data_IF_448225714212
#
_entry.id   IF_448225714212
#
_cell.length_a   1.000
_cell.length_b   1.000
_cell.length_c   1.000
_cell.angle_alpha   90.00
_cell.angle_beta   90.00
_cell.angle_gamma   90.00
#
_symmetry.space_group_name_H-M   'P 1'
#
loop_
_entity.id
_entity.type
_entity.pdbx_description
1 polymer ?
#
# COMPACT_ATOMS: atom_id res chain seq x y z
N UNK A 1 10.28 23.77 5.29
CA UNK A 1 10.73 23.31 7.08
C UNK A 1 9.23 22.77 6.82
N UNK A 2 9.22 21.20 6.83
CA UNK A 2 8.36 20.84 6.99
C UNK A 2 8.24 20.06 8.70
N UNK A 3 6.86 20.65 8.79
CA UNK A 3 6.32 20.47 9.59
C UNK A 3 5.56 18.95 10.63
N UNK A 4 6.59 18.05 10.64
CA UNK A 4 5.64 16.55 11.35
C UNK A 4 4.91 17.12 12.48
N UNK A 5 3.36 16.73 11.64
CA UNK A 5 2.32 16.26 12.63
C UNK A 5 2.03 15.00 13.24
N UNK A 6 2.66 14.80 14.52
CA UNK A 6 2.28 13.75 14.96
C UNK A 6 0.26 14.08 15.05
N UNK A 7 -0.48 12.93 15.11
CA UNK A 7 -1.41 12.61 15.37
C UNK A 7 -1.40 11.63 16.45
N UNK A 8 -1.23 12.08 18.05
CA UNK A 8 -1.68 11.09 19.09
C UNK A 8 -3.40 11.15 19.01
N UNK A 9 -3.99 9.39 18.88
CA UNK A 9 -5.28 9.55 19.29
C UNK A 9 -5.37 9.63 20.99
N UNK A 10 -6.40 10.27 20.61
CA UNK A 10 -6.67 10.95 22.37
C UNK A 10 -6.60 9.87 23.30
N UNK A 11 -5.48 10.01 24.14
CA UNK A 11 -6.03 9.38 25.97
C UNK A 11 -5.04 10.89 26.33
N UNK A 12 -5.86 11.35 27.29
CA UNK A 12 -6.17 12.85 27.56
C UNK A 12 -4.71 12.17 29.05
N UNK A 13 -3.89 13.13 29.06
CA UNK A 13 -2.80 13.00 29.96
C UNK A 13 -2.00 14.23 29.55
N UNK A 14 -1.79 15.77 29.81
CA UNK A 14 -1.52 17.34 29.71
C UNK A 14 0.45 16.16 29.94
N UNK A 15 1.34 16.59 28.98
CA UNK A 15 2.42 16.55 29.80
C UNK A 15 3.26 17.88 28.48
N UNK A 16 3.59 18.54 28.93
CA UNK A 16 4.87 19.54 29.08
C UNK A 16 5.42 19.29 27.26
N UNK A 17 5.20 20.25 26.06
CA UNK A 17 6.21 20.02 24.96
C UNK A 17 6.91 20.95 25.14
N UNK A 18 8.23 20.47 25.32
CA UNK A 18 9.75 21.15 25.20
C UNK A 18 10.20 20.83 23.72
N UNK A 19 10.27 22.13 23.01
CA UNK A 19 10.59 22.35 21.70
C UNK A 19 11.85 21.58 21.74
N UNK A 20 12.28 20.33 21.70
CA UNK A 20 13.71 20.23 21.01
C UNK A 20 13.62 20.08 19.45
N UNK A 21 14.43 20.60 18.60
CA UNK A 21 14.76 20.49 17.20
C UNK A 21 15.13 19.34 17.04
N UNK A 22 14.56 18.46 16.04
CA UNK A 22 15.07 17.29 15.69
C UNK A 22 14.55 17.04 14.88
N UNK A 23 15.18 16.64 13.62
CA UNK A 23 14.21 15.94 12.47
C UNK A 23 14.36 14.60 12.64
N UNK A 24 13.33 14.12 13.69
CA UNK A 24 13.06 12.38 14.12
C UNK A 24 11.69 12.63 13.03
N UNK A 25 12.19 11.64 11.73
CA UNK A 25 10.66 10.71 11.23
C UNK A 25 9.78 10.33 12.11
N UNK A 26 8.80 11.10 12.87
CA UNK A 26 8.23 9.70 14.14
C UNK A 26 6.88 9.37 13.09
N UNK A 27 6.97 8.18 13.31
CA UNK A 27 6.04 7.24 12.33
C UNK A 27 4.42 7.53 13.32
N UNK A 28 3.91 7.80 12.12
CA UNK A 28 2.49 7.78 12.32
C UNK A 28 1.76 6.52 12.72
N UNK A 29 0.97 6.07 14.27
CA UNK A 29 0.89 4.94 14.45
C UNK A 29 -0.75 5.35 14.33
N UNK A 30 -1.37 4.47 13.68
CA UNK A 30 -2.76 4.48 13.26
C UNK A 30 -3.61 3.45 14.04
N UNK A 31 -4.48 3.90 15.45
CA UNK A 31 -4.90 3.37 15.85
C UNK A 31 -6.95 3.08 15.71
N UNK A 32 -7.02 2.41 15.56
CA UNK A 32 -8.56 1.43 15.45
C UNK A 32 -9.74 2.36 15.91
N UNK A 33 -10.76 2.89 14.68
CA UNK A 33 -11.91 3.84 14.99
C UNK A 33 -11.69 5.04 13.99
N UNK A 34 -10.66 5.52 13.31
CA UNK A 34 -10.85 6.89 12.85
C UNK A 34 -9.35 6.62 11.72
N UNK A 35 -10.11 7.21 10.21
CA UNK A 35 -9.16 7.25 9.22
C UNK A 35 -7.33 7.87 9.61
N UNK A 36 -6.51 6.67 9.60
CA UNK A 36 -5.50 7.50 9.67
C UNK A 36 -4.76 8.28 8.40
N UNK A 37 -4.87 9.72 8.63
CA UNK A 37 -3.70 10.51 7.70
C UNK A 37 -2.69 10.97 7.84
N UNK A 38 -1.75 10.46 6.74
CA UNK A 38 -0.52 11.38 6.35
C UNK A 38 -0.44 12.61 6.11
N UNK A 39 0.82 13.17 5.71
CA UNK A 39 1.28 14.54 5.03
C UNK A 39 0.83 14.34 3.67
N UNK A 40 1.66 15.92 3.52
CA UNK A 40 1.77 15.58 1.68
C UNK A 40 3.55 15.51 1.65
N UNK A 41 4.30 15.26 2.29
CA UNK A 41 5.62 14.90 2.16
C UNK A 41 5.95 13.60 3.10
N UNK A 42 6.87 13.27 2.87
CA UNK A 42 7.21 11.61 2.84
C UNK A 42 6.59 10.93 4.70
N UNK A 43 6.31 9.92 4.74
CA UNK A 43 5.62 8.89 5.83
C UNK A 43 6.23 8.23 6.49
N UNK A 44 6.47 7.36 7.31
CA UNK A 44 6.20 6.23 7.80
C UNK A 44 5.21 5.92 8.79
N UNK A 45 4.19 4.92 8.15
CA UNK A 45 2.93 4.58 9.05
C UNK A 45 2.44 3.48 8.96
N UNK A 46 1.96 3.24 10.44
CA UNK A 46 1.69 1.91 11.29
C UNK A 46 -0.02 1.47 11.10
N UNK A 47 -0.21 0.43 10.74
CA UNK A 47 -2.01 0.16 11.34
C UNK A 47 -1.49 -0.66 12.56
N UNK A 48 -3.09 -1.57 12.75
CA UNK A 48 -3.01 -2.14 14.05
C UNK A 48 -3.27 -3.64 13.65
N UNK A 49 -3.69 -4.36 14.48
CA UNK A 49 -4.27 -5.63 14.35
C UNK A 49 -6.10 -5.94 14.23
N UNK A 50 -6.48 -4.79 13.28
CA UNK A 50 -8.00 -4.35 12.89
C UNK A 50 -8.23 -3.49 12.22
N UNK A 51 -9.36 -3.80 11.42
CA UNK A 51 -9.59 -2.84 10.09
C UNK A 51 -8.81 -1.41 10.11
N UNK A 52 -8.31 -0.75 9.45
CA UNK A 52 -7.96 0.34 9.45
C UNK A 52 -8.26 0.73 7.90
N UNK A 53 -8.25 2.52 8.02
CA UNK A 53 -8.10 2.61 6.70
C UNK A 53 -7.04 4.33 6.77
N UNK A 54 -5.54 4.33 5.58
CA UNK A 54 -4.66 4.81 5.74
C UNK A 54 -4.30 5.15 4.56
N UNK A 55 -4.13 6.66 4.40
CA UNK A 55 -3.90 7.73 3.77
C UNK A 55 -2.49 8.21 4.34
N UNK A 56 -1.62 7.97 3.28
CA UNK A 56 -0.60 8.53 2.70
C UNK A 56 -0.50 9.77 2.73
N UNK A 57 -1.45 10.12 1.45
CA UNK A 57 -1.58 11.66 0.31
C UNK A 57 -0.75 12.14 0.05
N UNK A 58 0.59 12.61 -0.13
CA UNK A 58 1.65 12.81 -0.82
C UNK A 58 3.45 13.07 -0.28
N UNK A 59 4.03 12.55 -1.46
CA UNK A 59 5.42 12.13 -1.02
C UNK A 59 5.97 11.23 -0.87
N UNK A 60 6.80 10.46 -0.59
CA UNK A 60 7.45 9.50 -0.59
C UNK A 60 6.91 8.08 0.33
N UNK A 61 5.95 7.82 0.62
CA UNK A 61 5.41 7.14 1.95
C UNK A 61 5.92 6.01 1.97
N UNK A 62 5.70 4.84 3.35
CA UNK A 62 5.36 3.69 4.10
C UNK A 62 4.54 3.55 4.70
N UNK A 63 3.80 2.20 4.15
CA UNK A 63 2.43 2.32 5.36
C UNK A 63 2.65 0.82 5.07
N UNK A 64 2.20 0.15 6.51
CA UNK A 64 2.26 -1.03 6.73
C UNK A 64 0.89 -1.37 7.95
N UNK A 65 -0.40 -1.82 7.20
CA UNK A 65 -1.56 -2.05 7.81
C UNK A 65 -1.48 -3.01 8.66
N UNK A 66 -0.22 -4.19 8.84
CA UNK A 66 -0.23 -4.87 9.57
C UNK A 66 -1.35 -6.17 9.51
N UNK A 67 -2.59 -5.77 10.13
CA UNK A 67 -3.66 -7.17 10.16
C UNK A 67 -5.17 -6.49 10.29
N UNK A 68 -5.99 -6.71 9.61
CA UNK A 68 -7.37 -6.85 9.75
C UNK A 68 -8.29 -6.81 8.32
N UNK A 69 -8.92 -6.32 7.71
CA UNK A 69 -9.35 -5.94 6.62
C UNK A 69 -9.11 -4.49 6.34
N UNK A 70 -7.93 -4.08 5.51
CA UNK A 70 -7.73 -2.60 5.50
C UNK A 70 -7.91 -2.23 4.30
N UNK A 71 -7.53 -1.10 4.45
CA UNK A 71 -7.65 -0.08 2.79
C UNK A 71 -6.45 0.86 2.92
N UNK A 72 -5.63 0.77 2.12
CA UNK A 72 -4.54 1.58 1.98
C UNK A 72 -4.54 2.40 1.10
N UNK A 73 -3.96 3.60 0.81
CA UNK A 73 -3.97 4.58 -0.32
C UNK A 73 -2.47 5.24 0.00
N UNK A 74 -1.45 5.14 -0.96
CA UNK A 74 -0.52 5.88 -1.03
C UNK A 74 -0.79 7.20 -1.15
N UNK A 75 -1.09 7.95 -2.49
CA UNK A 75 -1.30 8.76 -3.02
C UNK A 75 -0.72 9.39 -3.86
N UNK A 76 0.01 10.71 -3.93
CA UNK A 76 0.55 11.33 -4.77
C UNK A 76 2.14 11.08 -4.31
N UNK A 77 2.72 10.35 -5.02
CA UNK A 77 4.40 10.35 -5.26
C UNK A 77 4.49 8.89 -5.22
N UNK A 78 6.29 8.60 -5.35
CA UNK A 78 6.48 7.48 -5.11
C UNK A 78 6.73 6.97 -4.17
N UNK A 79 5.64 5.79 -3.75
CA UNK A 79 5.39 4.85 -2.43
C UNK A 79 6.35 3.99 -2.47
N UNK A 80 7.35 4.12 -1.55
CA UNK A 80 8.41 2.87 -1.56
C UNK A 80 7.90 1.08 -0.61
N UNK A 81 6.80 1.35 -0.06
CA UNK A 81 6.20 0.37 0.49
C UNK A 81 4.64 0.44 1.12
N UNK A 82 3.83 -0.15 0.31
CA UNK A 82 2.53 -0.34 0.88
C UNK A 82 1.69 -1.60 1.42
N UNK A 83 2.35 -2.24 2.22
CA UNK A 83 1.70 -3.57 2.68
C UNK A 83 0.11 -3.39 3.73
N UNK A 84 -0.49 -4.47 2.67
CA UNK A 84 -2.01 -4.70 3.45
C UNK A 84 -1.48 -5.58 4.98
N UNK A 85 -1.14 -6.98 4.88
CA UNK A 85 -0.57 -7.57 5.42
C UNK A 85 -1.27 -8.79 5.87
N UNK A 86 -1.72 -8.90 6.70
CA UNK A 86 -2.71 -10.06 7.38
C UNK A 86 -4.48 -9.64 7.06
N UNK A 87 -5.27 -10.47 6.21
CA UNK A 87 -6.87 -10.37 5.65
C UNK A 87 -6.85 -10.28 4.19
N UNK A 88 -7.86 -9.58 3.89
CA UNK A 88 -8.48 -9.29 2.63
C UNK A 88 -8.45 -7.81 2.61
N UNK A 89 -7.21 -6.70 2.09
CA UNK A 89 -7.16 -5.53 2.08
C UNK A 89 -7.34 -5.20 0.46
N UNK A 90 -7.29 -3.82 0.55
CA UNK A 90 -7.22 -3.08 -0.09
C UNK A 90 -6.71 -2.07 0.09
N UNK A 91 -5.52 -1.67 -1.41
CA UNK A 91 -3.98 -1.71 -1.92
C UNK A 91 -4.35 -0.56 -3.08
N UNK A 92 -3.94 0.48 -2.81
CA UNK A 92 -4.40 1.74 -3.94
C UNK A 92 -2.65 2.72 -3.87
N UNK A 93 -1.93 2.36 -4.57
CA UNK A 93 -0.71 2.81 -5.12
C UNK A 93 -0.85 4.60 -5.19
N UNK A 94 -1.35 4.81 -6.57
CA UNK A 94 -1.87 6.28 -6.71
C UNK A 94 -1.34 6.48 -7.95
N UNK A 95 -0.54 8.08 -7.62
CA UNK A 95 0.10 8.80 -8.72
C UNK A 95 1.64 8.59 -8.41
N UNK A 96 2.36 7.82 -9.15
CA UNK A 96 4.13 7.68 -8.46
C UNK A 96 4.30 5.97 -9.26
N UNK A 97 5.96 6.27 -9.00
CA UNK A 97 6.19 4.79 -8.91
C UNK A 97 5.93 3.97 -7.71
N UNK A 98 5.13 3.05 -7.92
CA UNK A 98 4.85 2.74 -6.34
C UNK A 98 4.75 1.14 -6.47
N UNK A 99 5.37 0.79 -4.92
CA UNK A 99 5.66 -1.02 -4.91
C UNK A 99 4.45 -0.96 -3.73
N UNK A 100 3.65 -2.01 -3.96
CA UNK A 100 2.79 -2.78 -3.04
C UNK A 100 2.57 -4.12 -3.15
N UNK A 101 2.39 -4.47 -1.71
CA UNK A 101 2.55 -5.94 -1.30
C UNK A 101 1.06 -6.26 -0.47
N UNK A 102 0.37 -6.97 -1.40
CA UNK A 102 -1.27 -7.80 -0.39
C UNK A 102 -0.70 -7.82 0.36
N UNK A 103 -0.25 -9.47 0.72
CA UNK A 103 -0.04 -10.24 1.81
C UNK A 103 -0.64 -11.81 2.17
N UNK A 104 -0.83 -11.97 3.24
CA UNK A 104 -1.78 -13.11 3.30
C UNK A 104 -3.59 -12.51 3.33
N UNK A 105 -4.02 -13.62 2.61
CA UNK A 105 -5.50 -13.00 1.79
C UNK A 105 -6.10 -12.98 0.57
N UNK A 106 -7.55 -12.48 0.57
CA UNK A 106 -7.43 -12.11 -1.11
C UNK A 106 -7.89 -10.37 -1.42
N UNK A 107 -6.31 -10.29 -1.92
CA UNK A 107 -6.59 -8.74 -1.83
C UNK A 107 -7.03 -8.07 -3.21
N UNK A 108 -7.44 -6.93 -2.66
CA UNK A 108 -7.56 -6.19 -4.03
C UNK A 108 -6.34 -4.90 -4.21
N UNK A 109 -5.28 -4.92 -5.35
CA UNK A 109 -4.50 -4.25 -5.19
C UNK A 109 -4.42 -3.45 -6.89
N UNK A 110 -3.80 -1.80 -6.95
CA UNK A 110 -4.20 -1.20 -8.09
C UNK A 110 -3.00 -0.42 -7.66
N UNK A 111 -2.28 -0.46 -8.77
CA UNK A 111 -0.77 0.18 -8.89
C UNK A 111 -1.73 2.07 -9.27
N UNK A 112 -1.91 2.30 -10.05
CA UNK A 112 -2.59 3.63 -10.45
C UNK A 112 -1.64 4.52 -12.03
N UNK A 113 -1.18 5.59 -11.47
CA UNK A 113 -0.64 6.52 -12.84
C UNK A 113 0.96 6.00 -12.47
N UNK A 114 1.83 5.77 -13.19
CA UNK A 114 3.21 5.49 -13.23
C UNK A 114 3.46 3.80 -13.23
N UNK A 115 5.06 3.45 -13.42
CA UNK A 115 5.57 2.04 -13.52
C UNK A 115 5.37 2.04 -11.88
N UNK A 116 4.64 0.52 -11.81
CA UNK A 116 4.45 -0.09 -10.42
C UNK A 116 4.82 -1.22 -10.36
N UNK A 117 5.00 -2.22 -8.86
CA UNK A 117 5.20 -3.45 -8.66
C UNK A 117 4.35 -3.80 -7.67
N UNK A 118 3.77 -4.86 -7.96
CA UNK A 118 2.36 -5.03 -7.30
C UNK A 118 2.52 -6.57 -6.76
N UNK A 119 2.81 -7.31 -5.33
CA UNK A 119 2.51 -8.15 -5.35
C UNK A 119 1.62 -9.14 -4.37
N UNK A 120 0.70 -9.91 -4.98
CA UNK A 120 -0.39 -10.36 -4.59
C UNK A 120 0.02 -11.10 -3.39
N UNK A 121 0.95 -12.47 -3.41
CA UNK A 121 1.14 -13.08 -2.16
C UNK A 121 0.24 -14.19 -2.20
N UNK A 122 -0.41 -14.32 -0.83
CA UNK A 122 -0.97 -15.30 -1.03
C UNK A 122 -2.85 -15.56 -1.21
N UNK A 123 -3.35 -17.02 -1.07
CA UNK A 123 -4.87 -16.44 -1.67
C UNK A 123 -4.75 -16.06 -3.11
N UNK A 124 -6.41 -15.83 -3.22
CA UNK A 124 -6.57 -15.08 -4.45
C UNK A 124 -6.92 -13.55 -5.03
N UNK A 125 -6.08 -13.09 -5.77
CA UNK A 125 -5.80 -11.34 -5.74
C UNK A 125 -6.40 -10.91 -6.94
N UNK A 126 -6.51 -10.03 -6.68
CA UNK A 126 -6.46 -8.91 -7.84
C UNK A 126 -6.04 -8.17 -8.01
N UNK A 127 -5.21 -7.77 -8.99
CA UNK A 127 -4.25 -7.14 -9.58
C UNK A 127 -4.39 -6.36 -10.61
N UNK A 128 -3.96 -5.14 -10.63
CA UNK A 128 -4.43 -4.18 -11.75
C UNK A 128 -3.24 -2.75 -11.99
N UNK A 129 -2.11 -3.07 -13.21
CA UNK A 129 -1.50 -2.19 -12.83
C UNK A 129 -2.00 -0.71 -12.87
N UNK A 130 -2.67 -0.56 -14.54
CA UNK A 130 -3.14 0.88 -14.34
C UNK A 130 -2.44 1.36 -15.45
N UNK A 131 -2.16 2.53 -16.23
CA UNK A 131 -1.38 2.99 -17.15
C UNK A 131 0.38 2.89 -16.95
N UNK A 132 0.59 3.00 -17.46
CA UNK A 132 2.50 2.96 -17.98
C UNK A 132 3.01 1.72 -17.91
N UNK A 133 4.34 1.46 -17.38
CA UNK A 133 4.26 0.24 -17.17
C UNK A 133 4.69 -0.74 -16.50
N UNK A 134 3.94 -1.44 -16.03
CA UNK A 134 4.06 -2.30 -14.79
C UNK A 134 4.15 -3.57 -14.59
N UNK A 135 4.75 -4.04 -13.14
CA UNK A 135 5.34 -5.33 -13.07
C UNK A 135 4.45 -5.71 -11.99
N UNK A 136 3.71 -6.96 -12.05
CA UNK A 136 2.87 -7.82 -11.37
C UNK A 136 3.65 -8.87 -11.19
N UNK A 137 3.10 -9.36 -9.50
CA UNK A 137 3.79 -10.71 -9.22
C UNK A 137 2.34 -11.31 -8.69
N UNK A 138 2.06 -12.11 -9.36
CA UNK A 138 1.14 -13.51 -8.43
C UNK A 138 1.05 -14.66 -8.12
N UNK A 139 2.27 -15.32 -8.56
CA UNK A 139 2.77 -16.88 -9.04
C UNK A 139 3.67 -17.13 -7.89
N UNK A 140 2.91 -16.93 -6.14
CA UNK A 140 3.75 -17.66 -5.14
C UNK A 140 2.48 -18.10 -4.67
N UNK A 141 1.60 -18.17 -4.71
CA UNK A 141 -0.23 -18.87 -3.95
C UNK A 141 -0.39 -20.25 -4.17
N UNK A 142 0.25 -20.72 -5.10
CA UNK A 142 0.41 -22.27 -5.41
C UNK A 142 -0.75 -22.78 -5.96
N UNK A 143 -1.99 -22.47 -6.31
CA UNK A 143 -3.09 -22.98 -6.84
C UNK A 143 -4.66 -21.96 -7.02
N UNK A 144 -4.30 -20.19 -6.27
CA UNK A 144 -5.16 -19.57 -5.93
C UNK A 144 -5.43 -19.49 -7.29
N UNK A 145 -6.49 -18.88 -7.68
CA UNK A 145 -7.08 -18.22 -9.20
C UNK A 145 -7.12 -16.50 -9.36
N UNK A 146 -5.96 -15.95 -9.03
CA UNK A 146 -6.25 -14.93 -9.34
C UNK A 146 -6.36 -13.88 -10.94
N UNK A 147 -6.54 -12.65 -10.58
CA UNK A 147 -6.67 -11.93 -11.71
C UNK A 147 -6.00 -10.98 -11.69
N UNK A 148 -5.28 -10.77 -12.96
CA UNK A 148 -3.80 -9.99 -13.23
C UNK A 148 -4.32 -9.55 -14.26
N UNK A 149 -4.77 -8.02 -14.05
CA UNK A 149 -4.63 -7.29 -15.18
C UNK A 149 -3.38 -5.97 -15.35
N UNK A 150 -2.25 -6.24 -16.47
CA UNK A 150 -1.76 -5.58 -16.69
C UNK A 150 -2.00 -4.17 -16.89
N UNK A 151 -2.60 -3.73 -17.96
CA UNK A 151 -3.28 -1.86 -18.29
C UNK A 151 -3.30 -1.61 -19.51
N UNK A 152 -2.78 -0.36 -19.64
CA UNK A 152 -1.77 0.16 -20.86
C UNK A 152 -0.41 0.47 -20.67
N UNK A 153 0.21 -0.03 -21.53
CA UNK A 153 1.74 0.09 -21.87
C UNK A 153 2.16 -0.62 -22.05
N UNK A 154 3.74 -1.30 -21.10
CA UNK A 154 4.63 -2.87 -21.83
C UNK A 154 3.95 -3.67 -20.23
N UNK A 155 3.59 -4.48 -20.11
CA UNK A 155 3.49 -4.80 -19.08
C UNK A 155 4.10 -5.85 -18.35
N UNK A 156 4.37 -6.18 -17.41
CA UNK A 156 5.54 -7.66 -16.99
C UNK A 156 4.77 -8.08 -15.90
N UNK A 157 3.92 -9.65 -16.38
CA UNK A 157 3.16 -10.58 -15.53
C UNK A 157 3.80 -11.78 -14.93
N UNK A 158 4.37 -12.35 -13.67
CA UNK A 158 4.99 -13.38 -13.43
C UNK A 158 3.74 -14.17 -12.83
N UNK A 159 3.03 -14.80 -13.46
CA UNK A 159 1.88 -15.72 -13.44
C UNK A 159 2.01 -16.92 -13.31
N UNK A 160 0.49 -17.93 -12.58
CA UNK A 160 0.92 -19.25 -13.04
C UNK A 160 -0.03 -19.56 -14.09
N UNK A 161 -0.47 -20.94 -13.93
CA UNK A 161 -1.29 -21.54 -15.01
C UNK A 161 -2.95 -21.18 -14.53
N UNK A 162 -3.23 -21.03 -13.94
CA UNK A 162 -4.59 -20.88 -13.11
C UNK A 162 -5.26 -19.69 -12.82
N UNK A 163 -4.30 -18.46 -13.42
CA UNK A 163 -5.10 -17.27 -13.39
C UNK A 163 -5.47 -16.41 -14.46
N UNK A 164 -6.17 -15.51 -14.17
CA UNK A 164 -6.66 -14.93 -15.35
C UNK A 164 -6.20 -13.37 -15.70
N UNK A 165 -5.51 -13.90 -16.75
CA UNK A 165 -4.47 -12.56 -17.16
C UNK A 165 -5.23 -11.79 -18.56
N UNK A 166 -4.88 -10.40 -18.31
CA UNK A 166 -5.09 -9.50 -19.29
C UNK A 166 -4.43 -8.30 -19.41
N UNK A 167 -3.99 -7.96 -20.80
CA UNK A 167 -3.07 -6.89 -20.50
C UNK A 167 -1.91 -7.15 -20.57
N UNK A 168 -0.71 -7.95 -20.46
CA UNK A 168 0.00 -8.27 -20.05
C UNK A 168 1.06 -8.46 -21.24
N UNK A 169 1.95 -8.13 -21.62
CA UNK A 169 2.90 -8.35 -23.13
C UNK A 169 4.45 -9.71 -22.52
N UNK A 170 4.37 -9.97 -21.15
CA UNK A 170 5.24 -10.61 -21.27
C UNK A 170 4.52 -12.03 -19.90
N UNK A 171 4.68 -12.67 -20.13
CA UNK A 171 4.03 -13.64 -19.36
C UNK A 171 4.96 -14.76 -18.70
N UNK A 172 5.41 -14.84 -17.42
CA UNK A 172 6.55 -16.03 -17.18
C UNK A 172 5.79 -17.03 -15.59
#
# INVERSE_FOLDING_TARGET
MSKSVVVIGAMASAMLLSLASATAWAAIECTAASACRGTNGPNTMYGSGSEDRIYGKGGADVINAMGGVDEVYGGDGPDAGLYGGNGRDLVQGGAGEDKAIGGSGADTMRGGEGRDELWGEGAADTLDGGPDNDVLHSSRDGKARNTVRGGGGFDICYVDKYERVKGCEREY
#
